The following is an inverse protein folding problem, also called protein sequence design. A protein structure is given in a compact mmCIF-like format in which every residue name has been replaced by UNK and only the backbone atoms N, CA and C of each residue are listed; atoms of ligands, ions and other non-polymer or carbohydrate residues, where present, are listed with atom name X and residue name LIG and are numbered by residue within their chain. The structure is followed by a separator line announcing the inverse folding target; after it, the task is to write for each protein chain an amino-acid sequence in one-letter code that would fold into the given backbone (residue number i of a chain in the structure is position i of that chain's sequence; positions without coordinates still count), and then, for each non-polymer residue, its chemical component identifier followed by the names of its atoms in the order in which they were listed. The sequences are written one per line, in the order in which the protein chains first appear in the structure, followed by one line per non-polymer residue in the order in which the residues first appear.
data_IF_100347424438
#
_entry.id   IF_100347424438
#
_cell.length_a   1.000
_cell.length_b   1.000
_cell.length_c   1.000
_cell.angle_alpha   90.00
_cell.angle_beta   90.00
_cell.angle_gamma   90.00
#
_symmetry.space_group_name_H-M   'P 1'
#
loop_
_entity.id
_entity.type
_entity.pdbx_description
1 polymer ?
#
# COMPACT_ATOMS: atom_id res chain seq x y z
N UNK A 1 -15.94 8.84 41.65
CA UNK A 1 -16.92 8.52 41.02
C UNK A 1 -17.44 9.44 39.73
N UNK A 2 -17.03 9.83 38.24
CA UNK A 2 -17.41 10.26 37.24
C UNK A 2 -16.22 10.70 36.50
N UNK A 3 -17.08 9.29 35.79
CA UNK A 3 -15.87 9.31 34.52
C UNK A 3 -16.29 10.75 33.61
N UNK A 4 -15.73 11.69 33.89
CA UNK A 4 -15.64 12.63 31.92
C UNK A 4 -15.93 11.95 31.10
N UNK A 5 -16.42 12.18 30.49
CA UNK A 5 -16.73 11.38 28.97
C UNK A 5 -15.60 11.89 27.86
N UNK A 6 -15.20 10.40 27.27
CA UNK A 6 -13.99 11.55 26.46
C UNK A 6 -14.71 11.71 25.46
N UNK A 7 -15.04 13.03 25.15
CA UNK A 7 -15.55 13.72 23.72
C UNK A 7 -14.39 14.26 23.11
N UNK A 8 -14.72 13.18 22.09
CA UNK A 8 -14.00 13.55 20.26
C UNK A 8 -13.66 14.72 19.84
N UNK A 9 -13.06 15.45 20.01
CA UNK A 9 -12.72 17.07 19.74
C UNK A 9 -13.20 17.17 18.15
N UNK A 10 -13.21 16.03 17.94
CA UNK A 10 -13.44 16.03 16.34
C UNK A 10 -14.27 16.50 15.50
N UNK A 11 -15.64 17.05 16.50
CA UNK A 11 -16.73 17.35 16.18
C UNK A 11 -16.98 18.98 15.81
N UNK A 12 -16.12 19.78 16.13
CA UNK A 12 -16.15 20.93 16.35
C UNK A 12 -15.66 21.78 15.14
N UNK A 13 -14.98 21.28 13.94
CA UNK A 13 -14.40 22.05 12.73
C UNK A 13 -15.01 21.67 11.29
N UNK A 14 -15.01 22.33 10.62
CA UNK A 14 -16.05 22.24 9.55
C UNK A 14 -16.28 21.72 7.80
N UNK A 15 -15.00 21.01 8.46
CA UNK A 15 -15.02 19.65 6.70
C UNK A 15 -15.07 18.26 7.11
N UNK A 16 -16.08 17.83 7.84
CA UNK A 16 -16.92 16.56 7.53
C UNK A 16 -16.29 15.74 6.49
N UNK A 17 -15.24 14.93 6.38
CA UNK A 17 -14.59 14.18 5.35
C UNK A 17 -15.52 12.79 5.78
N UNK A 18 -16.47 12.58 4.51
CA UNK A 18 -17.46 11.49 4.72
C UNK A 18 -16.90 10.10 5.17
N UNK A 19 -16.14 9.79 4.87
CA UNK A 19 -15.19 8.60 5.09
C UNK A 19 -14.68 8.34 6.09
N UNK A 20 -14.24 8.33 7.21
CA UNK A 20 -13.67 8.11 8.11
C UNK A 20 -12.76 7.08 8.16
N UNK A 21 -13.71 6.03 7.93
CA UNK A 21 -13.17 4.84 7.92
C UNK A 21 -11.76 4.67 6.81
N UNK A 22 -12.05 5.64 5.06
CA UNK A 22 -10.84 6.03 4.43
C UNK A 22 -10.06 6.92 4.67
N UNK A 23 -10.04 7.23 5.85
CA UNK A 23 -8.78 8.45 6.57
C UNK A 23 -7.61 8.26 5.54
N UNK A 24 -7.17 6.94 5.56
CA UNK A 24 -5.96 6.83 4.91
C UNK A 24 -5.87 7.40 3.14
N UNK A 25 -6.99 7.14 2.51
CA UNK A 25 -6.70 7.17 1.22
C UNK A 25 -6.90 8.71 1.06
N UNK A 26 -7.15 9.60 2.27
CA UNK A 26 -6.26 11.42 1.84
C UNK A 26 -5.30 11.15 1.43
N UNK A 27 -4.26 10.70 1.62
CA UNK A 27 -2.91 10.26 0.96
C UNK A 27 -3.00 10.72 -0.78
N UNK A 28 -3.63 9.68 -1.49
CA UNK A 28 -3.67 10.12 -2.74
C UNK A 28 -4.30 11.45 -3.41
N UNK A 29 -4.81 12.19 -2.10
CA UNK A 29 -5.13 13.50 -2.65
C UNK A 29 -3.93 14.73 -2.64
N UNK A 30 -3.09 14.45 -2.00
CA UNK A 30 -1.99 14.72 -1.88
C UNK A 30 -1.27 15.22 -2.87
N UNK A 31 -1.16 16.33 -3.34
CA UNK A 31 -0.61 16.81 -4.67
C UNK A 31 1.00 16.94 -4.80
N UNK A 32 1.72 16.11 -5.39
CA UNK A 32 3.13 16.23 -5.49
C UNK A 32 3.58 15.89 -6.80
N UNK A 33 4.45 16.77 -7.62
CA UNK A 33 4.70 16.50 -8.89
C UNK A 33 5.16 15.02 -9.65
N UNK A 34 6.50 14.57 -8.40
CA UNK A 34 6.90 13.52 -8.35
C UNK A 34 5.77 12.23 -8.02
N UNK A 35 4.85 12.07 -7.37
CA UNK A 35 4.32 11.23 -6.86
C UNK A 35 3.81 10.46 -7.93
N UNK A 36 3.26 10.74 -8.92
CA UNK A 36 2.19 10.24 -10.07
C UNK A 36 3.66 9.01 -11.05
N UNK A 37 5.08 9.47 -10.51
CA UNK A 37 5.93 8.57 -11.26
C UNK A 37 6.12 7.28 -10.45
N UNK A 38 6.61 7.70 -8.82
CA UNK A 38 6.76 6.54 -7.86
C UNK A 38 5.64 5.69 -7.88
N UNK A 39 4.00 5.94 -7.66
CA UNK A 39 3.05 5.58 -7.60
C UNK A 39 2.70 4.79 -9.16
N UNK A 40 2.92 5.12 -10.03
CA UNK A 40 1.91 4.27 -11.27
C UNK A 40 3.51 4.33 -12.15
N UNK A 41 4.37 4.89 -12.33
CA UNK A 41 5.16 4.40 -13.70
C UNK A 41 6.01 3.46 -13.05
N UNK A 42 7.39 4.09 -11.97
CA UNK A 42 8.33 3.05 -11.66
C UNK A 42 7.51 1.34 -11.61
N UNK A 43 5.99 1.43 -10.67
CA UNK A 43 5.40 0.04 -10.34
C UNK A 43 4.86 -0.64 -11.82
N UNK A 44 4.57 0.24 -12.88
CA UNK A 44 4.51 -0.70 -13.88
C UNK A 44 5.01 -1.22 -14.48
N UNK A 45 6.59 -0.16 -14.65
CA UNK A 45 7.84 -0.57 -15.53
C UNK A 45 8.49 -2.11 -14.64
N UNK A 46 8.75 -2.18 -13.23
CA UNK A 46 8.96 -3.26 -12.41
C UNK A 46 8.08 -4.47 -12.92
N UNK A 47 6.19 -4.42 -12.74
CA UNK A 47 5.71 -5.45 -13.07
C UNK A 47 5.87 -6.22 -14.45
N UNK A 48 5.88 -5.01 -15.25
CA UNK A 48 6.34 -5.42 -16.94
C UNK A 48 7.80 -6.35 -16.99
N UNK A 49 9.16 -6.04 -16.18
CA UNK A 49 9.91 -6.55 -15.76
C UNK A 49 9.72 -8.26 -15.27
N UNK A 50 8.86 -8.09 -13.80
CA UNK A 50 8.84 -9.58 -13.38
C UNK A 50 7.44 -10.31 -14.52
N UNK A 51 7.07 -9.63 -15.03
CA UNK A 51 5.77 -10.48 -16.32
C UNK A 51 6.68 -11.55 -17.27
N UNK A 52 8.40 -10.65 -17.79
CA UNK A 52 8.75 -11.17 -18.81
C UNK A 52 9.58 -12.60 -18.31
N UNK A 53 10.38 -11.99 -16.94
CA UNK A 53 10.57 -12.74 -16.23
C UNK A 53 10.46 -14.50 -16.25
N UNK A 54 8.70 -14.12 -15.33
CA UNK A 54 7.97 -15.29 -14.84
C UNK A 54 7.32 -15.70 -16.21
N UNK A 55 7.23 -15.64 -17.49
CA UNK A 55 7.00 -16.25 -18.87
C UNK A 55 8.57 -17.10 -19.51
N UNK A 56 8.99 -16.35 -18.95
CA UNK A 56 10.97 -16.88 -19.73
C UNK A 56 11.06 -18.27 -18.82
N UNK A 57 10.78 -18.51 -17.33
CA UNK A 57 10.86 -19.47 -16.80
C UNK A 57 10.28 -20.65 -17.27
N UNK A 58 10.69 -21.80 -17.60
CA UNK A 58 9.89 -23.27 -17.65
C UNK A 58 10.69 -24.31 -16.84
N UNK A 59 10.32 -24.87 -16.22
CA UNK A 59 8.57 -24.51 -15.70
C UNK A 59 8.05 -23.29 -15.00
N UNK A 60 6.90 -22.84 -15.58
CA UNK A 60 6.10 -21.79 -15.07
C UNK A 60 6.13 -22.03 -13.68
N UNK A 61 6.28 -21.11 -12.37
CA UNK A 61 6.09 -21.38 -11.17
C UNK A 61 3.96 -21.52 -10.88
N UNK A 62 3.95 -22.12 -9.64
CA UNK A 62 2.26 -22.18 -9.54
C UNK A 62 2.17 -20.99 -9.12
N UNK A 63 0.88 -20.36 -9.50
CA UNK A 63 0.01 -19.28 -8.80
C UNK A 63 -0.69 -19.64 -7.45
N UNK A 64 -1.23 -20.68 -7.86
CA UNK A 64 -2.35 -21.57 -6.88
C UNK A 64 -1.47 -22.73 -6.45
N UNK A 65 -1.36 -23.15 -5.12
CA UNK A 65 -1.26 -24.34 -4.25
C UNK A 65 -0.06 -24.16 -2.53
N UNK A 66 0.18 -25.33 -2.47
CA UNK A 66 0.78 -25.14 -1.37
C UNK A 66 2.39 -24.31 -1.03
N UNK A 67 2.84 -24.07 -2.49
CA UNK A 67 3.84 -23.41 -2.99
C UNK A 67 3.55 -22.66 -3.93
N UNK A 68 2.75 -22.03 -3.96
CA UNK A 68 2.00 -20.79 -5.01
C UNK A 68 2.28 -19.76 -4.39
N UNK A 69 2.82 -18.92 -5.36
CA UNK A 69 2.97 -17.19 -5.05
C UNK A 69 2.30 -16.38 -4.29
N UNK A 70 1.23 -16.93 -4.67
CA UNK A 70 0.18 -16.33 -3.93
C UNK A 70 -0.34 -16.75 -2.30
N UNK A 71 0.09 -17.47 -2.35
CA UNK A 71 0.42 -18.48 -0.90
C UNK A 71 1.80 -17.66 -0.03
N UNK A 72 3.07 -17.55 -0.39
CA UNK A 72 3.93 -16.43 -0.10
C UNK A 72 3.64 -14.88 0.10
N UNK A 73 2.72 -14.58 -1.00
CA UNK A 73 2.14 -13.20 -1.28
C UNK A 73 1.73 -12.34 0.10
N UNK A 74 0.09 -13.36 0.33
CA UNK A 74 -0.36 -13.37 1.24
C UNK A 74 0.55 -13.35 2.80
N UNK A 75 1.23 -14.39 3.14
CA UNK A 75 2.20 -14.72 3.91
C UNK A 75 2.90 -13.46 4.77
N UNK A 76 3.53 -12.94 3.61
CA UNK A 76 4.21 -11.82 3.37
C UNK A 76 3.43 -10.45 3.93
N UNK A 77 2.68 -10.44 3.42
CA UNK A 77 1.27 -9.68 3.75
C UNK A 77 0.74 -9.30 5.31
N UNK A 78 0.67 -10.69 5.86
CA UNK A 78 0.30 -11.11 6.96
C UNK A 78 0.95 -10.53 8.21
N UNK A 79 2.65 -10.25 7.73
CA UNK A 79 3.45 -9.85 8.92
C UNK A 79 4.01 -8.27 8.09
N UNK A 80 4.20 -8.09 7.22
CA UNK A 80 4.07 -6.56 6.17
C UNK A 80 2.88 -5.78 7.25
N UNK A 81 1.76 -5.91 7.11
CA UNK A 81 0.82 -5.20 7.57
C UNK A 81 0.80 -5.27 9.25
N UNK A 82 0.62 -5.52 10.22
CA UNK A 82 1.32 -5.17 11.34
C UNK A 82 2.65 -4.55 11.67
N UNK A 83 3.69 -4.77 10.90
CA UNK A 83 5.02 -4.12 11.04
C UNK A 83 4.85 -2.54 10.37
N UNK A 84 4.00 -2.46 9.17
CA UNK A 84 3.58 -1.02 8.61
C UNK A 84 2.79 -0.06 9.46
N UNK A 85 1.95 -0.94 10.17
CA UNK A 85 1.08 0.20 11.62
C UNK A 85 1.84 -0.08 12.41
N UNK A 86 2.86 -0.73 13.34
CA UNK A 86 3.47 -0.59 14.46
C UNK A 86 4.68 0.78 14.18
N UNK A 87 5.11 1.19 12.74
CA UNK A 87 5.43 1.97 11.79
C UNK A 87 5.40 3.59 11.87
N UNK A 88 3.73 3.28 11.98
CA UNK A 88 3.30 4.45 11.62
C UNK A 88 2.89 5.05 13.24
N UNK A 89 2.26 3.94 13.96
CA UNK A 89 2.18 4.33 15.61
C UNK A 89 3.21 4.73 16.36
N UNK A 90 4.74 4.40 15.62
CA UNK A 90 6.17 5.02 16.29
C UNK A 90 6.39 6.29 15.34
N UNK A 91 5.51 6.94 14.14
CA UNK A 91 6.29 8.01 13.75
C UNK A 91 5.04 8.82 14.47
N UNK A 92 3.88 8.51 14.55
CA UNK A 92 2.57 8.89 14.89
C UNK A 92 3.33 9.73 16.49
N UNK A 93 3.93 8.40 17.58
CA UNK A 93 4.08 8.66 18.99
C UNK A 93 5.66 9.07 19.41
N UNK A 94 6.15 9.13 18.44
CA UNK A 94 7.62 8.88 18.70
C UNK A 94 7.87 10.60 18.92
N UNK A 95 9.08 10.68 19.71
CA UNK A 95 9.07 12.25 20.48
C UNK A 95 9.11 13.49 19.52
N UNK A 96 9.22 14.54 19.63
CA UNK A 96 9.03 15.49 18.38
C UNK A 96 10.55 15.75 18.29
N UNK A 97 11.08 14.90 17.23
CA UNK A 97 12.58 15.28 16.74
C UNK A 97 12.02 16.46 15.93
N UNK A 98 13.06 17.63 15.92
CA UNK A 98 11.74 19.24 15.62
C UNK A 98 12.75 18.86 13.75
N UNK A 99 13.39 17.73 13.22
CA UNK A 99 13.34 17.71 11.87
C UNK A 99 11.91 16.84 11.50
N UNK A 100 10.90 16.37 12.00
CA UNK A 100 9.75 15.97 11.44
C UNK A 100 8.43 16.72 11.70
N UNK A 101 8.81 17.80 11.94
CA UNK A 101 7.85 18.57 12.48
C UNK A 101 8.79 19.73 11.05
N UNK A 102 9.62 20.09 10.80
CA UNK A 102 9.92 20.71 9.60
C UNK A 102 8.79 20.43 8.56
N UNK A 103 9.07 21.61 7.72
CA UNK A 103 8.33 21.89 6.53
C UNK A 103 9.32 21.00 5.59
N UNK A 104 8.78 20.16 4.39
CA UNK A 104 9.81 19.38 3.52
C UNK A 104 10.67 20.44 2.65
N UNK A 105 11.66 20.30 2.54
CA UNK A 105 12.72 21.57 1.74
C UNK A 105 13.02 21.11 0.77
N UNK A 106 12.47 21.71 -0.67
CA UNK A 106 12.18 21.64 -1.87
C UNK A 106 11.02 21.94 -2.63
N UNK A 107 9.78 20.96 -2.07
CA UNK A 107 8.62 20.97 -2.86
C UNK A 107 7.37 21.16 -1.59
N UNK A 108 6.50 22.21 -1.77
CA UNK A 108 5.17 21.76 -0.57
C UNK A 108 4.42 20.93 -0.80
N UNK A 109 4.12 20.21 0.21
CA UNK A 109 3.52 19.04 0.45
C UNK A 109 2.51 19.77 0.78
N UNK A 110 0.94 19.80 -0.44
CA UNK A 110 -0.28 20.61 -0.10
C UNK A 110 -1.49 19.46 -0.25
N UNK A 111 -2.01 19.41 0.79
CA UNK A 111 -3.18 18.58 1.28
C UNK A 111 -4.79 19.89 1.41
N UNK A 112 -5.32 19.64 0.60
CA UNK A 112 -6.51 20.66 0.11
C UNK A 112 -5.71 22.36 0.36
N UNK A 113 -5.12 22.51 -0.23
CA UNK A 113 -3.86 23.65 0.16
C UNK A 113 -3.72 24.10 1.50
N UNK A 114 -3.18 23.15 1.93
CA UNK A 114 -2.50 23.49 3.51
C UNK A 114 -1.42 22.72 3.30
N UNK A 115 -0.25 23.55 4.19
CA UNK A 115 0.97 23.18 3.41
C UNK A 115 1.22 21.66 4.90
N UNK A 116 1.28 20.54 4.52
CA UNK A 116 1.89 19.54 5.63
C UNK A 116 3.50 19.48 6.14
N UNK A 117 3.09 19.03 7.42
CA UNK A 117 4.53 18.68 7.80
C UNK A 117 5.00 17.43 7.10
N UNK A 118 6.23 17.03 7.57
CA UNK A 118 7.01 15.45 7.38
C UNK A 118 6.33 14.28 8.00
N UNK A 119 5.74 15.00 9.07
CA UNK A 119 5.43 13.58 9.69
C UNK A 119 4.08 13.46 9.47
N UNK A 120 3.01 14.51 9.26
CA UNK A 120 2.00 13.73 8.80
C UNK A 120 1.86 13.47 7.46
N UNK A 121 2.59 13.56 6.22
CA UNK A 121 2.61 13.32 5.49
C UNK A 121 3.54 11.74 5.61
N UNK A 122 4.23 11.11 6.24
CA UNK A 122 4.60 10.03 6.28
C UNK A 122 3.66 9.09 6.89
N UNK A 123 3.18 10.11 7.93
CA UNK A 123 1.40 8.68 8.79
C UNK A 123 0.99 8.68 7.79
N UNK A 124 -0.03 9.57 6.34
CA UNK A 124 -0.43 9.20 5.54
C UNK A 124 -0.31 8.55 4.25
N UNK A 125 1.16 8.20 4.06
CA UNK A 125 1.89 7.28 3.26
C UNK A 125 1.45 6.07 4.08
N UNK A 126 2.09 5.63 5.33
CA UNK A 126 2.29 4.38 5.99
C UNK A 126 0.83 4.37 6.41
N UNK A 127 -0.03 4.74 6.45
CA UNK A 127 -1.48 4.53 6.76
C UNK A 127 -2.01 3.72 5.39
N UNK A 128 -1.71 4.51 4.13
CA UNK A 128 -2.09 4.31 2.96
C UNK A 128 -2.08 2.67 2.60
N UNK A 129 -0.32 2.93 2.90
CA UNK A 129 0.37 1.61 2.79
C UNK A 129 -0.45 0.10 3.13
N UNK A 130 -0.65 0.53 4.50
CA UNK A 130 -1.11 -0.62 5.75
C UNK A 130 -2.55 -0.74 4.95
N UNK A 131 -3.62 0.41 4.95
CA UNK A 131 -5.03 -0.18 4.11
C UNK A 131 -4.68 -0.58 3.10
N UNK A 132 -3.81 -0.30 1.98
CA UNK A 132 -3.83 -1.26 0.52
C UNK A 132 -3.22 -2.12 1.08
N UNK A 133 -2.08 -2.72 1.55
CA UNK A 133 -2.06 -4.36 1.76
C UNK A 133 -2.80 -5.05 2.39
N UNK A 134 -3.94 -4.38 3.35
CA UNK A 134 -5.01 -5.42 4.10
C UNK A 134 -6.38 -5.38 3.22
N UNK A 135 -6.19 -4.60 2.01
CA UNK A 135 -7.32 -4.70 0.90
C UNK A 135 -6.67 -5.72 0.05
N UNK A 136 -4.93 -5.60 -0.35
CA UNK A 136 -4.71 -7.15 -0.70
C UNK A 136 -4.82 -8.02 -0.22
N UNK A 137 -4.46 -8.65 0.99
CA UNK A 137 -4.02 -9.57 2.10
C UNK A 137 -5.53 -9.76 1.82
N UNK A 138 -6.67 -9.49 2.11
CA UNK A 138 -8.28 -9.88 1.76
C UNK A 138 -8.74 -10.38 0.16
N UNK A 139 -8.60 -9.84 -0.63
CA UNK A 139 -8.69 -10.09 -1.96
C UNK A 139 -7.42 -11.60 -2.40
N UNK A 140 -6.09 -11.86 -1.82
CA UNK A 140 -5.66 -12.90 -1.75
C UNK A 140 -6.43 -13.91 -1.22
N UNK A 141 -6.96 -13.95 0.27
CA UNK A 141 -7.74 -14.74 0.84
C UNK A 141 -8.99 -15.13 0.10
N UNK A 142 -9.70 -14.31 -0.78
CA UNK A 142 -10.72 -14.62 -1.07
C UNK A 142 -10.68 -15.30 -2.53
N UNK A 143 -9.44 -14.93 -3.07
CA UNK A 143 -8.72 -15.63 -4.30
C UNK A 143 -8.67 -17.07 -3.95
N UNK A 144 -7.94 -17.11 -2.82
CA UNK A 144 -7.58 -18.71 -2.65
C UNK A 144 -9.33 -19.72 -2.48
N UNK A 145 -10.03 -18.55 -1.23
CA UNK A 145 -11.41 -19.51 -1.06
C UNK A 145 -11.93 -20.11 -2.50
N UNK A 146 -11.79 -18.99 -3.41
CA UNK A 146 -12.70 -19.21 -4.93
C UNK A 146 -12.02 -20.14 -5.97
N UNK A 147 -10.91 -20.48 -5.38
CA UNK A 147 -9.85 -21.72 -6.41
C UNK A 147 -10.72 -22.72 -7.23
N UNK A 148 -11.24 -23.36 -6.29
CA UNK A 148 -11.77 -24.56 -6.24
C UNK A 148 -13.42 -24.05 -7.39
N UNK A 149 -13.99 -22.96 -6.53
CA UNK A 149 -15.05 -22.65 -7.87
C UNK A 149 -14.90 -22.52 -9.48
N UNK A 150 -13.58 -21.73 -9.24
CA UNK A 150 -12.80 -21.04 -10.60
C UNK A 150 -12.01 -22.78 -11.61
N UNK A 151 -12.01 -23.69 -10.80
CA UNK A 151 -11.59 -24.68 -11.28
C UNK A 151 -12.66 -25.56 -12.04
N UNK A 152 -13.88 -25.80 -11.30
CA UNK A 152 -14.89 -26.19 -12.08
C UNK A 152 -15.58 -26.00 -13.11
N UNK A 153 -15.29 -24.07 -13.07
CA UNK A 153 -15.84 -23.56 -13.88
C UNK A 153 -14.63 -23.70 -15.33
N UNK A 154 -13.64 -23.48 -15.12
CA UNK A 154 -12.38 -23.64 -16.34
C UNK A 154 -12.68 -25.24 -16.65
N UNK A 155 -12.94 -25.95 -16.16
CA UNK A 155 -13.12 -27.71 -16.91
C UNK A 155 -13.97 -27.86 -18.10
N UNK A 156 -15.36 -26.87 -17.77
CA UNK A 156 -16.16 -26.57 -18.59
C UNK A 156 -15.39 -25.59 -19.95
N UNK A 157 -15.21 -24.66 -19.83
CA UNK A 157 -13.71 -24.01 -20.85
C UNK A 157 -12.87 -23.86 -20.48
N UNK A 158 -11.74 -24.91 -21.60
CA UNK A 158 -10.54 -24.90 -21.16
C UNK A 158 -9.69 -24.00 -22.56
N UNK A 159 -10.58 -22.79 -23.20
CA UNK A 159 -10.33 -21.92 -23.50
C UNK A 159 -10.02 -20.65 -23.12
N UNK A 160 -10.32 -20.61 -21.45
CA UNK A 160 -10.12 -19.55 -20.74
C UNK A 160 -9.32 -19.70 -19.73
N UNK A 161 -8.85 -21.21 -19.95
CA UNK A 161 -7.63 -20.98 -18.84
C UNK A 161 -5.90 -20.62 -18.69
N UNK A 162 -5.84 -20.17 -19.98
CA UNK A 162 -4.60 -19.49 -20.32
C UNK A 162 -4.71 -18.39 -20.06
N UNK A 163 -5.89 -17.55 -20.11
CA UNK A 163 -6.08 -16.12 -20.01
C UNK A 163 -6.20 -15.49 -18.87
N UNK A 164 -7.00 -16.84 -18.09
CA UNK A 164 -7.37 -16.07 -16.23
C UNK A 164 -5.79 -16.37 -15.85
N UNK A 165 -5.03 -17.41 -15.91
CA UNK A 165 -3.70 -17.22 -15.63
C UNK A 165 -2.33 -16.33 -15.86
N UNK A 166 -2.89 -15.45 -17.37
CA UNK A 166 -1.69 -14.37 -17.76
C UNK A 166 -2.43 -12.87 -16.99
N UNK A 167 -3.68 -13.08 -17.21
CA UNK A 167 -4.25 -11.79 -15.83
C UNK A 167 -3.83 -12.18 -14.44
N UNK A 168 -4.35 -13.20 -14.30
CA UNK A 168 -3.83 -13.36 -12.30
C UNK A 168 -2.30 -13.49 -12.00
N UNK A 169 -1.14 -13.68 -12.86
CA UNK A 169 -0.17 -13.04 -12.43
C UNK A 169 0.48 -11.71 -13.05
N UNK A 170 0.14 -11.17 -13.88
CA UNK A 170 0.12 -9.87 -14.39
C UNK A 170 -0.55 -8.85 -13.19
N UNK A 171 -1.80 -8.97 -12.79
CA UNK A 171 -2.49 -8.25 -11.16
C UNK A 171 -1.22 -9.01 -10.13
N UNK A 172 -1.21 -9.58 -9.88
CA UNK A 172 -0.63 -10.32 -8.78
C UNK A 172 0.96 -9.07 -8.78
N UNK A 173 1.43 -9.70 -10.00
CA UNK A 173 2.89 -9.38 -10.04
C UNK A 173 2.67 -7.30 -9.96
N UNK A 174 1.73 -6.87 -10.60
CA UNK A 174 1.39 -5.28 -10.22
C UNK A 174 1.26 -4.67 -8.89
N UNK A 175 0.31 -5.74 -8.08
CA UNK A 175 0.63 -5.33 -7.02
C UNK A 175 1.67 -5.51 -6.11
N UNK A 176 2.65 -6.76 -5.93
CA UNK A 176 3.68 -6.44 -5.46
C UNK A 176 4.31 -5.76 -5.62
N UNK A 177 4.51 -5.38 -7.13
CA UNK A 177 5.49 -4.08 -7.52
C UNK A 177 5.22 -2.80 -6.87
N UNK A 178 3.73 -2.41 -6.85
CA UNK A 178 2.94 -1.62 -6.08
C UNK A 178 3.40 -1.45 -4.81
N UNK A 179 3.30 -2.66 -4.14
CA UNK A 179 3.88 -2.18 -2.84
C UNK A 179 5.22 -2.28 -2.43
N UNK A 180 6.22 -2.96 -2.92
CA UNK A 180 7.10 -2.59 -2.98
C UNK A 180 8.03 -1.32 -3.19
N UNK A 181 7.37 -0.83 -4.32
CA UNK A 181 7.95 0.75 -4.52
C UNK A 181 7.83 1.59 -3.68
N UNK A 182 6.23 1.60 -3.00
CA UNK A 182 5.07 2.56 -2.54
C UNK A 182 6.31 1.86 -0.94
N UNK A 183 6.89 1.01 -0.51
CA UNK A 183 7.37 0.59 0.80
C UNK A 183 8.58 1.61 0.85
N UNK A 184 9.30 0.96 -0.31
CA UNK A 184 11.20 1.75 -0.63
C UNK A 184 10.83 3.07 -0.21
N UNK A 185 9.81 3.90 -1.49
CA UNK A 185 9.44 5.40 -1.24
C UNK A 185 9.01 5.54 0.21
N UNK A 186 8.19 5.05 1.46
CA UNK A 186 8.81 5.20 2.70
C UNK A 186 9.59 5.17 3.33
N UNK A 187 10.81 4.59 2.74
CA UNK A 187 12.00 4.15 3.33
C UNK A 187 12.88 5.31 2.92
N UNK A 188 12.88 5.81 1.78
CA UNK A 188 13.34 7.08 1.48
C UNK A 188 13.26 8.09 2.29
N UNK A 189 12.24 8.36 2.23
CA UNK A 189 11.67 9.51 2.93
C UNK A 189 11.73 9.47 4.92
N UNK A 190 11.86 8.53 5.52
CA UNK A 190 12.32 8.05 6.24
C UNK A 190 13.82 8.28 6.50
N UNK A 191 14.21 8.12 5.87
CA UNK A 191 16.16 7.91 5.95
C UNK A 191 16.50 8.95 5.35
N UNK A 192 16.32 9.14 4.13
CA UNK A 192 17.20 10.34 3.30
C UNK A 192 16.53 11.69 4.13
N UNK A 193 15.12 12.16 3.87
CA UNK A 193 14.08 13.22 4.23
C UNK A 193 14.25 13.83 5.49
N UNK A 194 14.17 13.00 6.27
CA UNK A 194 14.40 13.01 7.63
C UNK A 194 15.53 13.24 8.41
N UNK A 195 16.51 12.88 8.18
CA UNK A 195 18.32 12.78 8.56
C UNK A 195 18.72 13.82 7.76
N UNK A 196 18.11 14.27 6.63
CA UNK A 196 19.09 15.48 5.61
C UNK A 196 18.85 16.77 7.05
N UNK A 197 20.23 16.90 7.41
CA UNK A 197 20.57 18.16 8.63
C UNK A 197 20.45 19.07 7.27
N UNK A 198 19.56 19.83 7.64
CA UNK A 198 19.31 21.48 6.77
C UNK A 198 20.06 22.41 7.80
#
# INVERSE_FOLDING_TARGET
MATRGVGLRDVTERHVSRLRLLAPLRYLVIHHPEKTTYDFIAPFGVTVVCCIVYFSITPHPAIFGDAGVLKYTRDLLIMAVPFMIGALASVAMGSPGAHLDKRPVGSDLLLDGEILTLRQFVCYLLGYLSFISLIVLLLSIGAALFHDNVLSVLAVYPSLKTPVRIVGVAVLAFLLSSLTISVLWSLYFLTDVVNRKS
#
